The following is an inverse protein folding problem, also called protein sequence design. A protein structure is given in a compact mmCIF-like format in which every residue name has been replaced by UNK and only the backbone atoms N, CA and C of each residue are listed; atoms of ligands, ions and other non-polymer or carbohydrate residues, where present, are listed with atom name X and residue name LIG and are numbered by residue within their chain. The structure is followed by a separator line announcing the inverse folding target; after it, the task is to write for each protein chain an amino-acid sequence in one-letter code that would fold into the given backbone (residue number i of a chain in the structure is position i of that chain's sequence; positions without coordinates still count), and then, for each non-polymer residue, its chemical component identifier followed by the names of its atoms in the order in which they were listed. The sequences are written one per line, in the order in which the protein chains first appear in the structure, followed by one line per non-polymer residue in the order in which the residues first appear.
data_IF_447973935704
#
_entry.id   IF_447973935704
#
_cell.length_a   1.000
_cell.length_b   1.000
_cell.length_c   1.000
_cell.angle_alpha   90.00
_cell.angle_beta   90.00
_cell.angle_gamma   90.00
#
_symmetry.space_group_name_H-M   'P 1'
#
loop_
_entity.id
_entity.type
_entity.pdbx_description
1 polymer ?
#
# COMPACT_ATOMS: atom_id res chain seq x y z
N UNK A 1 -24.85 11.04 -14.76
CA UNK A 1 -24.16 10.93 -13.47
C UNK A 1 -23.67 9.38 -14.27
N UNK A 2 -22.19 9.09 -13.99
CA UNK A 2 -21.87 8.39 -14.51
C UNK A 2 -21.23 8.76 -16.31
N UNK A 3 -22.46 8.42 -16.88
CA UNK A 3 -22.83 8.49 -18.29
C UNK A 3 -22.12 9.92 -18.97
N UNK A 4 -21.18 11.25 -17.98
CA UNK A 4 -20.94 12.02 -18.40
C UNK A 4 -19.21 12.24 -17.99
N UNK A 5 -19.28 11.11 -17.56
CA UNK A 5 -17.57 10.84 -16.58
C UNK A 5 -17.03 9.69 -17.82
N UNK A 6 -15.80 10.45 -18.70
CA UNK A 6 -15.17 9.48 -19.81
C UNK A 6 -14.17 8.56 -19.00
N UNK A 7 -14.81 7.74 -18.43
CA UNK A 7 -13.58 6.55 -17.61
C UNK A 7 -13.58 6.03 -18.20
N UNK A 8 -12.23 5.28 -18.12
CA UNK A 8 -11.53 4.00 -18.68
C UNK A 8 -11.94 2.57 -18.77
N UNK A 9 -11.98 2.52 -17.58
CA UNK A 9 -12.82 1.46 -17.02
C UNK A 9 -14.34 0.76 -16.62
N UNK A 10 -14.87 2.60 -16.46
CA UNK A 10 -16.58 2.46 -15.76
C UNK A 10 -16.55 3.20 -14.97
N UNK A 11 -17.45 3.17 -13.82
CA UNK A 11 -18.01 3.93 -13.28
C UNK A 11 -18.80 3.64 -12.17
N UNK A 12 -18.43 3.95 -11.27
CA UNK A 12 -19.55 3.47 -9.68
C UNK A 12 -20.30 4.97 -8.79
N UNK A 13 -21.38 4.73 -8.70
CA UNK A 13 -21.76 5.75 -7.52
C UNK A 13 -21.36 5.80 -5.75
N UNK A 14 -21.00 6.74 -5.39
CA UNK A 14 -20.57 7.24 -4.32
C UNK A 14 -21.13 8.59 -3.56
N UNK A 15 -21.05 8.44 -2.32
CA UNK A 15 -22.00 9.60 -1.53
C UNK A 15 -21.13 11.36 -1.82
N UNK A 16 -19.93 11.40 -2.28
CA UNK A 16 -19.40 12.40 -3.14
C UNK A 16 -19.48 12.66 -4.52
N UNK A 17 -20.23 11.63 -4.77
CA UNK A 17 -20.69 11.81 -6.42
C UNK A 17 -19.55 10.61 -7.89
N UNK A 18 -20.12 10.52 -8.42
CA UNK A 18 -19.95 9.06 -9.39
C UNK A 18 -18.23 9.22 -9.40
N UNK A 19 -17.47 8.00 -9.35
CA UNK A 19 -16.20 7.91 -9.20
C UNK A 19 -15.78 6.89 -10.14
N UNK A 20 -14.94 6.92 -11.05
CA UNK A 20 -14.55 6.03 -12.35
C UNK A 20 -13.84 4.62 -11.90
N UNK A 21 -13.59 4.11 -11.85
CA UNK A 21 -13.11 2.33 -11.80
C UNK A 21 -11.89 3.17 -12.17
N UNK A 22 -10.35 2.71 -11.65
CA UNK A 22 -9.13 2.38 -11.73
C UNK A 22 -8.44 1.25 -12.36
N UNK A 23 -7.29 1.12 -12.77
CA UNK A 23 -6.54 0.32 -12.99
C UNK A 23 -5.60 -0.46 -11.48
N UNK A 24 -5.39 -1.60 -11.56
CA UNK A 24 -4.58 -1.65 -10.58
C UNK A 24 -3.33 -0.46 -9.64
N UNK A 25 -3.15 0.14 -8.68
CA UNK A 25 -2.28 1.35 -8.10
C UNK A 25 -2.96 2.47 -8.62
N UNK A 26 -4.25 2.48 -9.01
CA UNK A 26 -4.94 3.63 -9.01
C UNK A 26 -6.10 4.16 -8.14
N UNK A 27 -6.65 4.93 -7.80
CA UNK A 27 -7.55 5.34 -6.91
C UNK A 27 -8.15 6.65 -8.02
N UNK A 28 -9.59 6.79 -7.80
CA UNK A 28 -10.33 7.43 -8.69
C UNK A 28 -10.43 8.70 -7.48
N UNK A 29 -10.09 10.08 -7.71
CA UNK A 29 -10.13 11.51 -7.55
C UNK A 29 -11.20 12.35 -8.29
N UNK A 30 -12.30 11.95 -8.20
CA UNK A 30 -13.31 12.57 -9.31
C UNK A 30 -13.39 11.61 -10.83
N UNK A 31 -12.84 12.36 -11.64
CA UNK A 31 -13.11 12.16 -12.88
C UNK A 31 -11.82 11.70 -13.49
N UNK A 32 -10.58 11.75 -12.55
CA UNK A 32 -9.22 11.33 -12.75
C UNK A 32 -8.74 9.87 -12.03
N UNK A 33 -7.93 9.31 -12.12
CA UNK A 33 -7.34 8.15 -11.85
C UNK A 33 -5.91 8.14 -11.62
N UNK A 34 -5.94 8.88 -10.61
CA UNK A 34 -4.58 9.28 -9.62
C UNK A 34 -3.85 7.95 -9.21
N UNK A 35 -2.93 8.13 -9.09
CA UNK A 35 -1.97 7.16 -8.40
C UNK A 35 -2.78 6.88 -7.08
N UNK A 36 -3.21 5.75 -6.95
CA UNK A 36 -3.31 5.70 -5.51
C UNK A 36 -1.99 5.86 -4.52
N UNK A 37 -2.24 7.04 -3.43
CA UNK A 37 -1.06 7.34 -2.80
C UNK A 37 -0.38 5.66 -2.24
N UNK A 38 1.00 6.07 -2.91
CA UNK A 38 1.55 4.75 -3.02
C UNK A 38 1.82 4.74 -1.23
N UNK A 39 1.18 4.36 -0.26
CA UNK A 39 1.12 4.21 0.91
C UNK A 39 1.77 3.14 0.81
N UNK A 40 3.09 2.99 1.39
CA UNK A 40 3.70 2.47 0.55
C UNK A 40 4.20 1.24 2.14
N UNK A 41 3.02 1.45 2.58
CA UNK A 41 2.93 0.13 3.88
C UNK A 41 1.38 -0.68 3.14
N UNK A 42 0.96 0.16 2.31
CA UNK A 42 -0.29 -0.91 1.43
C UNK A 42 -0.35 -2.21 0.85
N UNK A 43 1.05 -2.83 1.14
CA UNK A 43 0.94 -3.86 0.60
C UNK A 43 2.00 -4.50 1.59
N UNK A 44 1.36 -5.94 2.04
CA UNK A 44 1.68 -6.72 2.91
C UNK A 44 3.19 -7.24 2.88
N UNK A 45 3.80 -7.34 1.05
CA UNK A 45 4.98 -7.48 0.65
C UNK A 45 6.19 -6.70 0.67
N UNK A 46 5.76 -5.49 1.43
CA UNK A 46 6.92 -4.63 0.77
C UNK A 46 7.46 -4.63 2.27
N UNK A 47 7.34 -5.20 3.57
CA UNK A 47 8.22 -5.15 4.71
C UNK A 47 7.85 -6.32 5.56
N UNK A 48 8.56 -7.39 5.93
CA UNK A 48 7.96 -8.60 6.82
C UNK A 48 7.30 -8.30 8.17
N UNK A 49 7.53 -7.14 8.69
CA UNK A 49 6.75 -6.85 10.30
C UNK A 49 6.15 -5.36 10.14
N UNK A 50 6.85 -4.68 10.59
CA UNK A 50 6.06 -3.40 10.44
C UNK A 50 6.56 -2.23 9.26
N UNK A 51 5.81 -1.84 8.37
CA UNK A 51 5.62 -0.81 7.68
C UNK A 51 5.93 0.77 8.13
N UNK A 52 6.30 1.51 8.35
CA UNK A 52 6.13 3.22 8.59
C UNK A 52 6.34 3.82 6.94
N UNK A 53 5.71 5.04 7.03
CA UNK A 53 5.21 5.84 6.03
C UNK A 53 6.09 7.33 6.75
N UNK A 54 6.76 7.43 5.72
CA UNK A 54 7.68 8.63 6.10
C UNK A 54 7.71 9.39 4.87
N UNK A 55 7.15 10.80 5.14
CA UNK A 55 6.60 11.33 3.58
C UNK A 55 6.27 10.99 2.25
N UNK A 56 7.06 11.00 1.83
CA UNK A 56 6.92 9.99 0.30
C UNK A 56 7.72 8.76 0.06
N UNK A 57 8.25 8.67 1.27
CA UNK A 57 8.74 7.17 1.20
C UNK A 57 8.17 6.13 2.35
N UNK A 58 8.98 5.06 3.04
CA UNK A 58 8.21 4.37 3.95
C UNK A 58 10.06 3.73 4.64
N UNK A 59 9.79 3.09 5.40
CA UNK A 59 10.73 2.61 6.26
C UNK A 59 10.03 1.18 6.99
N UNK A 60 10.94 0.10 6.64
CA UNK A 60 10.88 -1.21 7.99
C UNK A 60 11.69 -1.01 8.66
N UNK A 61 10.34 -1.29 10.03
CA UNK A 61 10.89 -2.10 11.13
C UNK A 61 10.20 -3.40 11.66
N UNK A 62 11.53 -3.66 12.35
CA UNK A 62 11.13 -4.80 13.19
C UNK A 62 10.78 -4.74 14.88
N UNK A 63 10.20 -5.53 15.41
CA UNK A 63 9.35 -5.86 16.79
C UNK A 63 10.74 -6.21 17.57
N UNK A 64 11.16 -5.86 18.57
CA UNK A 64 12.10 -6.43 19.78
C UNK A 64 12.49 -8.14 19.33
N UNK A 65 13.84 -8.41 19.58
CA UNK A 65 14.29 -9.74 18.91
C UNK A 65 14.56 -9.92 17.63
N UNK A 66 14.18 -8.95 16.75
CA UNK A 66 14.41 -8.59 15.18
C UNK A 66 15.56 -7.42 14.88
N UNK A 67 16.29 -7.56 13.77
CA UNK A 67 16.79 -6.86 12.94
C UNK A 67 16.64 -6.33 11.66
N UNK A 68 15.97 -5.10 11.42
CA UNK A 68 16.08 -4.98 10.17
C UNK A 68 17.12 -5.18 8.90
N UNK A 69 16.75 -5.45 7.58
CA UNK A 69 17.84 -5.50 6.77
C UNK A 69 16.93 -5.76 5.56
N UNK A 70 16.89 -4.41 4.89
CA UNK A 70 15.89 -4.28 4.04
C UNK A 70 14.21 -3.95 4.45
N UNK A 71 13.55 -4.89 3.64
CA UNK A 71 12.23 -5.27 3.88
C UNK A 71 12.38 -6.23 4.80
N UNK A 72 13.22 -7.17 4.67
CA UNK A 72 12.93 -8.35 5.81
C UNK A 72 13.30 -7.73 7.46
N UNK A 73 12.57 -8.84 8.57
CA UNK A 73 13.01 -8.95 9.87
C UNK A 73 14.33 -10.15 10.07
N UNK A 74 15.05 -10.24 10.64
CA UNK A 74 15.99 -11.39 10.56
C UNK A 74 15.73 -11.49 12.30
N UNK A 75 15.85 -12.46 12.90
CA UNK A 75 15.99 -12.85 14.42
C UNK A 75 17.13 -12.75 14.69
N UNK A 76 17.42 -11.51 16.14
CA UNK A 76 18.99 -11.55 16.87
C UNK A 76 19.27 -12.72 17.63
N UNK A 77 18.24 -13.35 17.98
CA UNK A 77 18.21 -15.03 18.68
C UNK A 77 17.67 -15.81 17.35
N UNK A 78 18.80 -16.42 16.80
CA UNK A 78 19.07 -17.14 16.28
C UNK A 78 19.65 -18.37 17.62
N UNK A 79 18.82 -19.09 18.36
CA UNK A 79 19.62 -20.56 19.35
C UNK A 79 19.88 -21.51 18.31
N UNK A 80 21.03 -21.55 19.00
CA UNK A 80 22.43 -21.98 18.37
C UNK A 80 21.88 -23.77 18.18
N UNK A 81 20.84 -24.24 18.61
CA UNK A 81 20.26 -25.36 18.02
C UNK A 81 19.04 -25.02 18.09
N UNK A 82 18.24 -25.15 16.79
CA UNK A 82 16.62 -25.96 16.95
C UNK A 82 16.39 -27.45 17.36
N UNK A 83 15.74 -27.71 17.82
CA UNK A 83 15.29 -29.51 17.44
C UNK A 83 15.35 -30.26 16.45
#
# INVERSE_FOLDING_TARGET
MCATLNCTYGCKPSPKGPLCFCGEGKEPNGNECINAPNNTCGNDELCDQICNMKDTSYECSCVEGYKAKGHRCIGINVPYKAP
#
